data_IF_103557530377
#
_entry.id   IF_103557530377
#
_cell.length_a   1.000
_cell.length_b   1.000
_cell.length_c   1.000
_cell.angle_alpha   90.00
_cell.angle_beta   90.00
_cell.angle_gamma   90.00
#
_symmetry.space_group_name_H-M   'P 1'
#
loop_
_entity.id
_entity.type
_entity.pdbx_description
1 polymer ?
#
# COMPACT_ATOMS: atom_id res chain seq x y z
N UNK A 1 -21.63 8.46 -8.51
CA UNK A 1 -21.32 8.73 -6.59
C UNK A 1 -20.57 8.05 -5.93
N UNK A 2 -18.86 8.47 -5.76
CA UNK A 2 -18.65 7.40 -4.73
C UNK A 2 -18.56 7.04 -3.27
N UNK A 3 -19.66 8.01 -3.05
CA UNK A 3 -20.26 7.56 -1.21
C UNK A 3 -19.28 7.19 -0.22
N UNK A 4 -17.93 7.88 -0.41
CA UNK A 4 -16.63 7.85 0.67
C UNK A 4 -16.36 6.45 0.34
N UNK A 5 -16.34 5.35 -0.80
CA UNK A 5 -15.89 4.32 -0.94
C UNK A 5 -14.75 4.38 -1.64
N UNK A 6 -13.39 3.64 -0.72
CA UNK A 6 -12.30 3.36 -1.81
C UNK A 6 -12.51 1.74 -2.39
N UNK A 7 -12.92 2.14 -3.70
CA UNK A 7 -12.81 1.12 -4.53
C UNK A 7 -11.49 0.35 -5.14
N UNK A 8 -11.49 -1.35 -5.27
CA UNK A 8 -10.44 -1.69 -5.88
C UNK A 8 -10.94 -2.80 -6.67
N UNK A 9 -10.08 -2.86 -7.92
CA UNK A 9 -10.95 -4.09 -8.60
C UNK A 9 -9.68 -4.55 -9.22
N UNK A 10 -9.19 -6.06 -9.75
CA UNK A 10 -8.27 -6.64 -9.61
C UNK A 10 -8.10 -6.88 -11.57
N UNK A 11 -7.80 -6.87 -12.16
CA UNK A 11 -7.36 -7.05 -13.28
C UNK A 11 -6.65 -8.04 -14.01
N UNK A 12 -6.48 -8.52 -15.15
CA UNK A 12 -5.52 -9.61 -15.69
C UNK A 12 -3.86 -8.50 -15.93
N UNK A 13 -4.44 -7.08 -16.45
CA UNK A 13 -3.17 -6.51 -15.97
C UNK A 13 -2.70 -5.89 -15.40
N UNK A 14 -3.37 -6.04 -13.93
CA UNK A 14 -3.09 -5.20 -12.58
C UNK A 14 -3.95 -4.93 -11.63
N UNK A 15 -3.66 -4.13 -10.83
CA UNK A 15 -5.23 -3.38 -9.79
C UNK A 15 -5.41 -2.27 -9.89
N UNK A 16 -6.49 -2.01 -10.32
CA UNK A 16 -7.10 -0.21 -10.73
C UNK A 16 -8.25 0.12 -9.70
N UNK A 17 -7.60 0.93 -8.66
CA UNK A 17 -7.65 1.52 -7.34
C UNK A 17 -8.58 2.42 -7.91
N UNK A 18 -9.88 3.35 -7.69
CA UNK A 18 -10.38 4.61 -7.16
C UNK A 18 -10.68 5.02 -5.80
N UNK A 19 -10.06 5.90 -5.24
CA UNK A 19 -9.85 7.04 -4.14
C UNK A 19 -10.75 8.00 -4.08
N UNK A 20 -11.86 8.01 -3.55
CA UNK A 20 -12.72 9.58 -3.41
C UNK A 20 -12.22 10.42 -2.86
N UNK A 21 -12.09 11.40 -3.29
CA UNK A 21 -11.50 12.87 -2.54
C UNK A 21 -13.23 13.43 -2.36
N UNK A 22 -12.91 14.72 -1.52
CA UNK A 22 -13.04 15.61 -0.93
C UNK A 22 -13.41 16.66 -1.78
N UNK A 23 -13.80 16.95 -2.78
CA UNK A 23 -13.88 17.61 -4.02
C UNK A 23 -15.33 18.37 -4.17
N UNK A 24 -15.18 19.62 -4.81
CA UNK A 24 -16.63 20.41 -5.19
C UNK A 24 -17.54 19.14 -6.08
N UNK A 25 -18.30 18.58 -5.14
CA UNK A 25 -19.04 17.27 -5.33
C UNK A 25 -18.27 15.87 -4.90
N UNK A 26 -19.01 15.07 -4.83
CA UNK A 26 -18.88 13.62 -4.42
C UNK A 26 -18.74 13.02 -5.57
N UNK A 27 -18.07 12.80 -6.40
CA UNK A 27 -18.13 12.37 -7.76
C UNK A 27 -16.35 12.67 -8.35
N UNK A 28 -15.31 13.28 -7.30
CA UNK A 28 -14.03 13.17 -8.23
C UNK A 28 -13.11 11.58 -7.34
N UNK A 29 -12.56 11.06 -7.85
CA UNK A 29 -11.75 9.65 -7.33
C UNK A 29 -10.05 10.32 -8.14
N UNK A 30 -8.63 9.88 -6.73
CA UNK A 30 -7.88 10.06 -7.32
C UNK A 30 -7.61 7.88 -7.83
N UNK A 31 -6.73 7.95 -9.03
CA UNK A 31 -6.93 6.79 -9.37
C UNK A 31 -5.41 6.26 -9.32
N UNK A 32 -5.42 5.11 -9.26
CA UNK A 32 -4.05 4.45 -9.42
C UNK A 32 -4.30 3.21 -10.00
N UNK A 33 -3.46 3.13 -11.29
CA UNK A 33 -3.56 1.70 -12.56
C UNK A 33 -2.60 1.62 -12.44
N UNK A 34 -2.33 0.73 -12.01
CA UNK A 34 -1.07 -0.63 -12.09
C UNK A 34 -1.69 -1.75 -12.99
N UNK A 35 -0.67 -1.27 -14.09
CA UNK A 35 -0.67 -2.15 -15.73
C UNK A 35 1.10 -2.84 -15.76
N UNK A 36 1.16 -3.16 -17.16
CA UNK A 36 2.08 -3.60 -17.59
C UNK A 36 2.75 -2.20 -17.92
N UNK A 37 5.00 -2.44 -18.00
CA UNK A 37 5.37 -0.92 -18.54
C UNK A 37 4.89 -0.43 -20.11
N UNK A 38 4.57 -1.43 -20.98
CA UNK A 38 4.30 -1.37 -22.34
C UNK A 38 2.43 -0.88 -22.43
N UNK A 39 1.45 -1.31 -21.64
CA UNK A 39 0.52 -0.80 -21.38
C UNK A 39 0.01 0.38 -20.54
N UNK A 40 0.89 1.24 -19.82
CA UNK A 40 1.19 1.95 -18.50
C UNK A 40 1.88 3.35 -20.11
N UNK A 41 2.90 2.96 -20.94
CA UNK A 41 2.80 3.79 -22.25
C UNK A 41 2.16 4.03 -23.19
N UNK A 42 1.09 3.14 -23.52
CA UNK A 42 -0.44 3.22 -24.16
C UNK A 42 -1.41 4.28 -23.96
N UNK A 43 -1.56 3.90 -22.36
CA UNK A 43 -2.29 5.11 -22.03
C UNK A 43 -1.94 6.25 -21.30
N UNK A 44 -0.81 6.93 -21.64
CA UNK A 44 -0.42 8.30 -21.38
C UNK A 44 -0.61 8.59 -22.32
N UNK A 45 -0.52 7.89 -24.15
CA UNK A 45 -0.61 8.97 -25.05
C UNK A 45 -2.00 9.11 -25.52
N UNK A 46 -2.98 8.31 -25.05
CA UNK A 46 -4.01 8.43 -25.27
C UNK A 46 -4.38 9.95 -25.21
N UNK A 47 -5.97 10.36 -26.01
CA UNK A 47 -6.50 11.75 -26.15
C UNK A 47 -7.47 11.28 -24.90
N UNK A 48 -7.72 12.26 -24.05
CA UNK A 48 -8.41 12.41 -22.49
C UNK A 48 -9.91 11.55 -22.90
N UNK A 49 -10.55 11.68 -23.78
CA UNK A 49 -12.12 11.52 -23.62
C UNK A 49 -11.49 9.57 -24.38
N UNK A 50 -10.43 9.06 -24.99
CA UNK A 50 -10.01 8.08 -24.88
C UNK A 50 -9.88 7.09 -23.56
N UNK A 51 -9.10 7.72 -22.90
CA UNK A 51 -8.43 7.44 -21.88
C UNK A 51 -9.87 7.14 -20.61
N UNK A 52 -10.97 8.25 -20.48
CA UNK A 52 -11.59 8.08 -19.88
C UNK A 52 -12.74 6.98 -19.88
N UNK A 53 -12.70 6.93 -21.73
CA UNK A 53 -13.11 5.45 -21.78
C UNK A 53 -13.09 3.87 -21.04
N UNK A 54 -12.03 3.84 -22.01
CA UNK A 54 -11.01 2.93 -21.30
C UNK A 54 -10.90 2.61 -20.19
N UNK A 55 -10.45 3.91 -19.28
CA UNK A 55 -10.59 3.74 -17.34
C UNK A 55 -12.16 3.27 -17.00
N UNK A 56 -13.32 3.46 -17.74
CA UNK A 56 -14.74 3.68 -17.78
C UNK A 56 -14.88 2.25 -17.79
N UNK A 57 -14.56 1.25 -18.84
CA UNK A 57 -14.33 0.00 -18.88
C UNK A 57 -13.52 -0.82 -18.05
N UNK A 58 -12.16 -0.72 -18.07
CA UNK A 58 -11.55 -0.94 -16.80
C UNK A 58 -11.85 -1.38 -15.92
N UNK A 59 -12.89 -0.48 -15.23
CA UNK A 59 -13.78 -0.24 -14.40
C UNK A 59 -15.11 -1.02 -14.10
N UNK A 60 -15.74 -1.63 -15.37
CA UNK A 60 -16.83 -2.00 -15.42
C UNK A 60 -17.69 -1.17 -15.29
N UNK A 61 -18.28 0.26 -15.18
CA UNK A 61 -18.95 1.36 -14.94
C UNK A 61 -19.46 1.61 -13.85
N UNK A 62 -18.62 0.64 -12.84
CA UNK A 62 -19.27 0.53 -11.60
C UNK A 62 -19.87 1.94 -11.20
N UNK A 63 -19.14 3.17 -11.26
CA UNK A 63 -19.28 4.37 -10.57
C UNK A 63 -20.32 5.10 -11.56
N UNK A 64 -20.33 4.76 -13.25
CA UNK A 64 -20.81 5.48 -14.09
C UNK A 64 -19.95 5.81 -14.95
N UNK A 65 -20.30 6.61 -15.57
CA UNK A 65 -19.28 7.39 -17.26
C UNK A 65 -18.12 8.27 -16.47
N UNK A 66 -17.26 7.94 -16.75
CA UNK A 66 -15.59 8.72 -16.45
C UNK A 66 -16.05 10.05 -17.66
N UNK A 67 -16.13 11.01 -17.15
CA UNK A 67 -16.34 12.45 -17.85
C UNK A 67 -15.21 13.40 -18.22
N UNK A 68 -14.01 13.28 -17.30
CA UNK A 68 -12.99 14.12 -17.25
C UNK A 68 -12.00 13.74 -16.46
N UNK A 69 -10.58 13.40 -17.36
CA UNK A 69 -9.19 13.18 -16.44
C UNK A 69 -8.56 14.44 -15.97
N UNK A 70 -7.55 14.70 -14.86
CA UNK A 70 -6.37 15.50 -14.47
C UNK A 70 -5.46 14.83 -15.58
N UNK A 71 -4.17 15.56 -15.33
CA UNK A 71 -3.11 15.31 -15.94
C UNK A 71 -2.39 14.06 -15.80
N UNK A 72 -2.45 12.86 -16.25
CA UNK A 72 -1.63 11.65 -15.79
C UNK A 72 -0.31 11.78 -15.48
N UNK A 73 0.00 11.07 -14.67
CA UNK A 73 1.25 10.55 -14.21
C UNK A 73 1.75 8.85 -13.92
N UNK A 74 2.53 8.92 -14.82
CA UNK A 74 3.67 7.26 -14.88
C UNK A 74 4.69 7.36 -14.34
N UNK A 75 4.41 6.48 -12.89
CA UNK A 75 5.74 6.18 -12.02
C UNK A 75 6.13 4.87 -11.91
N UNK A 76 7.29 4.24 -12.43
CA UNK A 76 7.73 3.22 -12.29
C UNK A 76 7.98 2.44 -11.15
N UNK A 77 7.06 1.33 -10.26
CA UNK A 77 6.92 0.91 -9.29
C UNK A 77 8.25 -0.60 -9.32
N UNK A 78 8.57 -0.11 -8.44
CA UNK A 78 10.50 -0.72 -7.91
C UNK A 78 9.87 -1.48 -6.99
N UNK A 79 10.04 -2.41 -6.39
CA UNK A 79 10.21 -3.17 -5.00
C UNK A 79 11.94 -3.62 -5.00
N UNK A 80 11.78 -2.61 -3.89
CA UNK A 80 13.26 -2.50 -3.35
C UNK A 80 13.23 -2.79 -1.79
N UNK A 81 14.48 -3.16 -1.09
CA UNK A 81 14.70 -3.46 0.18
C UNK A 81 16.08 -3.89 0.81
N UNK A 82 16.57 -2.31 1.39
CA UNK A 82 17.60 -2.45 1.95
C UNK A 82 17.80 -3.49 2.99
N UNK A 83 19.12 -4.05 2.28
CA UNK A 83 19.52 -5.63 3.20
C UNK A 83 20.14 -5.05 4.51
N UNK A 84 20.20 -3.76 4.56
CA UNK A 84 20.25 -3.28 6.19
C UNK A 84 19.72 -1.80 6.28
N UNK A 85 19.24 -1.56 7.87
CA UNK A 85 18.41 -0.44 7.87
C UNK A 85 19.28 0.42 8.78
N UNK A 86 20.59 0.17 9.10
CA UNK A 86 20.96 0.80 9.86
C UNK A 86 22.26 0.93 9.52
N UNK A 87 23.32 1.55 9.81
CA UNK A 87 24.65 1.46 10.46
C UNK A 87 25.02 2.92 11.73
N UNK A 88 26.16 2.81 11.73
CA UNK A 88 26.89 3.09 12.80
C UNK A 88 26.55 5.29 12.62
N UNK A 89 25.55 5.65 13.08
CA UNK A 89 25.22 7.09 12.95
C UNK A 89 23.84 7.23 11.57
N UNK A 90 23.57 6.45 11.26
CA UNK A 90 23.25 6.29 9.99
C UNK A 90 21.65 5.34 10.20
N UNK A 91 20.58 5.73 9.89
CA UNK A 91 19.09 4.89 9.76
C UNK A 91 18.78 5.35 8.61
N UNK A 92 17.74 4.47 7.87
CA UNK A 92 16.99 4.53 6.48
C UNK A 92 15.65 4.26 7.23
N UNK A 93 15.21 4.88 6.78
CA UNK A 93 13.37 4.98 7.07
C UNK A 93 12.48 5.48 5.41
N UNK A 94 11.49 4.51 5.42
CA UNK A 94 10.19 4.87 4.56
C UNK A 94 10.96 4.02 3.33
N UNK A 95 10.69 4.94 2.08
CA UNK A 95 11.24 4.78 0.80
C UNK A 95 12.68 4.17 0.82
N UNK A 96 13.55 4.86 2.02
CA UNK A 96 15.02 5.08 1.26
C UNK A 96 15.54 3.30 1.96
N UNK A 97 14.47 2.68 3.00
CA UNK A 97 14.86 1.45 2.91
C UNK A 97 13.79 0.37 2.86
N UNK A 98 12.82 0.50 2.67
CA UNK A 98 12.28 -0.27 1.33
C UNK A 98 10.67 0.49 0.74
N UNK A 99 10.79 0.06 -0.72
CA UNK A 99 9.69 0.47 -1.26
C UNK A 99 9.00 -0.72 -1.83
N UNK A 100 7.73 -0.87 -1.20
CA UNK A 100 6.34 -1.87 -1.71
C UNK A 100 5.91 -1.66 -2.72
N UNK A 101 4.92 -2.61 -3.30
CA UNK A 101 3.96 -2.66 -4.43
C UNK A 101 2.90 -2.02 -4.05
N UNK A 102 2.78 -0.95 -4.55
CA UNK A 102 1.05 0.03 -4.10
C UNK A 102 0.14 -0.47 -4.21
N UNK A 103 -0.70 -1.78 -3.34
CA UNK A 103 -1.61 -2.25 -3.41
C UNK A 103 -2.67 -1.45 -2.99
N UNK A 104 -2.24 -0.36 -1.88
CA UNK A 104 -3.38 -0.10 -1.13
C UNK A 104 -2.72 1.87 -0.75
N UNK A 105 -2.29 2.60 -0.97
CA UNK A 105 -1.59 3.69 -0.71
C UNK A 105 -0.54 3.34 0.59
N UNK A 106 0.06 2.03 0.79
CA UNK A 106 0.34 1.68 2.39
C UNK A 106 1.70 2.93 2.37
N UNK A 107 2.79 2.46 1.17
CA UNK A 107 3.44 3.39 1.58
C UNK A 107 3.80 4.34 1.78
N UNK A 108 3.48 5.25 2.54
CA UNK A 108 3.37 6.71 3.14
C UNK A 108 3.36 6.02 4.97
N UNK A 109 2.10 5.04 5.22
CA UNK A 109 2.14 4.76 5.95
C UNK A 109 3.54 3.44 6.60
N UNK A 110 3.96 3.06 6.40
CA UNK A 110 5.05 2.52 6.89
C UNK A 110 6.49 3.37 7.08
N UNK A 111 6.75 4.09 6.13
CA UNK A 111 7.22 5.02 6.72
C UNK A 111 6.93 6.13 7.75
N UNK A 112 6.14 6.39 8.07
CA UNK A 112 5.46 7.12 9.29
C UNK A 112 5.93 6.04 10.76
N UNK A 113 5.15 5.09 10.35
CA UNK A 113 5.86 4.24 11.75
C UNK A 113 6.84 3.90 11.78
N UNK A 114 8.41 3.67 10.70
CA UNK A 114 9.38 3.43 10.89
C UNK A 114 9.78 4.99 11.62
N UNK A 115 9.54 6.23 10.91
CA UNK A 115 9.94 7.55 11.95
C UNK A 115 9.63 7.24 13.07
N UNK A 116 7.88 6.96 13.85
CA UNK A 116 7.69 6.61 15.01
C UNK A 116 8.43 6.00 15.78
N UNK A 117 9.14 4.49 15.13
CA UNK A 117 9.40 3.65 16.20
C UNK A 117 10.86 4.08 16.07
N UNK A 118 11.50 4.57 15.24
CA UNK A 118 12.99 5.35 15.48
C UNK A 118 12.86 6.87 16.30
N UNK A 119 11.96 6.93 16.21
CA UNK A 119 11.98 8.40 17.14
C UNK A 119 11.85 8.38 18.76
N UNK A 120 10.77 6.92 19.05
CA UNK A 120 11.02 6.65 20.08
C UNK A 120 12.04 5.66 20.12
N UNK A 121 12.96 4.97 19.94
CA UNK A 121 14.04 4.39 20.31
C UNK A 121 15.18 5.52 20.49
N UNK A 122 15.24 6.83 19.80
CA UNK A 122 16.25 7.39 20.07
C UNK A 122 16.17 8.08 21.23
N UNK A 123 14.49 8.36 21.81
CA UNK A 123 14.20 9.10 22.76
C UNK A 123 14.54 8.12 24.21
N UNK A 124 14.34 7.09 23.97
CA UNK A 124 14.41 6.29 25.03
C UNK A 124 16.00 5.96 25.27
N UNK A 125 16.94 6.08 23.96
CA UNK A 125 18.08 5.84 24.46
C UNK A 125 18.81 7.36 25.18
N UNK A 126 18.23 8.35 24.66
CA UNK A 126 18.41 9.82 24.98
C UNK A 126 18.22 9.82 26.46
N UNK A 127 17.20 9.78 26.34
CA UNK A 127 16.36 9.15 28.68
C UNK A 127 17.42 8.27 29.51
N UNK A 128 17.86 7.79 28.82
CA UNK A 128 19.15 6.72 29.43
C UNK A 128 20.34 6.71 29.55
N UNK A 129 20.56 7.93 28.92
CA UNK A 129 22.14 8.54 28.08
C UNK A 129 23.01 7.32 27.41
N UNK A 130 22.50 6.86 26.93
CA UNK A 130 23.15 6.23 25.68
C UNK A 130 23.32 6.81 24.58
N UNK A 131 23.99 6.76 23.74
CA UNK A 131 24.83 7.40 22.21
C UNK A 131 24.00 6.97 21.72
N UNK A 132 22.78 7.62 21.04
CA UNK A 132 22.00 7.52 19.73
C UNK A 132 22.51 6.96 18.71
N UNK A 133 23.66 7.24 18.33
CA UNK A 133 24.58 7.22 17.04
C UNK A 133 25.11 5.19 17.15
N UNK A 134 24.65 4.54 18.44
CA UNK A 134 25.60 3.45 18.27
C UNK A 134 24.79 2.79 17.65
N UNK A 135 25.09 1.26 16.91
CA UNK A 135 24.71 0.32 16.33
C UNK A 135 23.72 -0.36 17.18
N UNK A 136 24.36 -0.45 18.91
CA UNK A 136 23.19 -1.10 19.33
C UNK A 136 21.79 -0.46 19.80
N UNK A 137 21.85 1.00 19.66
CA UNK A 137 20.73 1.37 19.84
C UNK A 137 19.78 1.92 18.90
N UNK A 138 20.77 2.10 16.95
CA UNK A 138 19.71 2.11 15.70
C UNK A 138 19.24 0.32 15.60
N UNK A 139 19.41 -0.85 16.00
CA UNK A 139 19.76 -2.01 15.91
C UNK A 139 18.57 -2.52 16.34
N UNK A 140 17.81 -1.34 17.64
CA UNK A 140 16.14 -1.44 18.38
C UNK A 140 15.17 -1.52 17.12
N UNK A 141 15.85 -0.05 16.59
CA UNK A 141 15.19 0.35 15.40
C UNK A 141 14.52 -0.56 14.03
N UNK A 142 16.31 -1.22 13.56
CA UNK A 142 16.07 -2.43 12.76
C UNK A 142 15.49 -4.00 13.19
N UNK A 143 15.42 -4.02 14.25
CA UNK A 143 14.76 -5.69 14.88
C UNK A 143 12.86 -5.00 14.89
N UNK A 144 12.87 -4.08 15.26
CA UNK A 144 11.52 -3.52 15.12
C UNK A 144 11.00 -3.73 13.94
N UNK A 145 11.43 -2.78 12.81
CA UNK A 145 10.93 -2.68 12.14
C UNK A 145 10.43 -3.74 10.68
N UNK A 146 12.45 -3.85 10.34
CA UNK A 146 12.77 -4.71 9.32
C UNK A 146 11.99 -6.17 9.21
N UNK A 147 11.48 -6.93 10.19
CA UNK A 147 10.75 -8.53 10.01
C UNK A 147 9.26 -8.23 9.24
N UNK A 148 8.98 -7.22 10.11
CA UNK A 148 7.31 -6.14 9.54
C UNK A 148 7.63 -5.70 8.32
N UNK A 149 8.18 -5.24 8.08
CA UNK A 149 8.07 -4.92 6.05
C UNK A 149 8.25 -5.96 5.56
N UNK A 150 9.58 -6.94 5.73
CA UNK A 150 9.90 -8.31 5.34
C UNK A 150 8.82 -8.76 5.12
N UNK A 151 7.65 -9.10 6.03
CA UNK A 151 6.03 -9.92 6.49
C UNK A 151 5.47 -9.28 5.28
N UNK A 152 5.17 -7.64 5.49
CA UNK A 152 4.44 -7.24 4.78
C UNK A 152 4.52 -7.55 3.04
N UNK A 153 5.81 -7.65 2.87
CA UNK A 153 6.40 -7.71 1.35
C UNK A 153 5.68 -8.99 1.14
N UNK A 154 6.23 -9.96 1.91
CA UNK A 154 5.99 -11.18 1.59
C UNK A 154 4.73 -11.40 0.95
N UNK A 155 3.40 -11.20 2.12
CA UNK A 155 2.12 -10.94 2.07
C UNK A 155 1.60 -10.71 0.24
N UNK A 156 2.36 -9.27 0.07
CA UNK A 156 1.90 -8.49 -1.03
C UNK A 156 2.57 -9.17 -2.11
N UNK A 157 3.44 -10.03 -2.50
CA UNK A 157 4.18 -10.76 -3.52
C UNK A 157 3.45 -12.07 -3.85
N UNK A 158 2.91 -12.62 -2.44
CA UNK A 158 1.62 -13.69 -2.05
C UNK A 158 0.68 -13.76 -2.56
N UNK A 159 0.24 -12.23 -2.55
CA UNK A 159 -1.01 -12.06 -3.23
C UNK A 159 -0.98 -11.59 -4.42
N UNK A 160 -0.16 -10.98 -5.10
CA UNK A 160 0.34 -10.72 -6.09
C UNK A 160 0.58 -11.91 -7.07
N UNK A 161 0.93 -12.55 -7.09
CA UNK A 161 1.01 -14.13 -7.46
C UNK A 161 -0.40 -14.76 -7.69
N UNK A 162 -1.07 -15.06 -6.39
CA UNK A 162 -2.27 -15.19 -6.41
C UNK A 162 -3.47 -14.70 -7.29
N UNK A 163 -3.45 -13.55 -7.49
CA UNK A 163 -4.01 -12.94 -8.55
C UNK A 163 -3.77 -12.86 -9.99
N UNK A 164 -2.34 -12.77 -10.15
CA UNK A 164 -1.98 -12.98 -11.54
C UNK A 164 -1.58 -14.57 -11.94
N UNK A 165 -1.53 -15.38 -11.15
CA UNK A 165 -1.53 -16.77 -11.79
C UNK A 165 -3.13 -17.15 -12.59
N UNK A 166 -2.72 -17.52 -13.87
CA UNK A 166 -3.74 -18.03 -14.49
C UNK A 166 -3.86 -19.61 -14.45
N UNK A 167 -4.22 -20.48 -13.56
CA UNK A 167 -4.60 -21.64 -13.57
C UNK A 167 -5.87 -21.83 -13.12
N UNK A 168 -6.92 -22.14 -13.73
CA UNK A 168 -8.37 -22.81 -13.62
C UNK A 168 -8.82 -22.51 -12.24
N UNK A 169 -7.94 -24.19 -11.54
CA UNK A 169 -8.14 -24.11 -9.72
C UNK A 169 -7.75 -23.14 -9.18
N UNK A 170 -6.78 -21.75 -9.31
CA UNK A 170 -6.21 -20.81 -8.76
C UNK A 170 -7.76 -19.69 -8.74
N UNK A 171 -7.69 -19.43 -9.83
CA UNK A 171 -9.26 -18.79 -10.22
C UNK A 171 -10.57 -19.10 -9.45
N UNK A 172 -10.37 -20.40 -9.18
CA UNK A 172 -12.14 -21.36 -8.47
C UNK A 172 -11.55 -20.30 -7.39
N UNK A 173 -10.02 -21.22 -6.54
CA UNK A 173 -9.89 -20.50 -5.05
C UNK A 173 -9.92 -19.28 -4.62
N UNK A 174 -9.59 -18.33 -5.54
CA UNK A 174 -9.53 -16.74 -5.53
C UNK A 174 -11.32 -16.68 -5.37
N UNK A 175 -12.09 -16.81 -6.41
CA UNK A 175 -13.42 -16.15 -6.18
C UNK A 175 -13.85 -16.46 -5.25
N UNK A 176 -13.73 -18.29 -4.58
CA UNK A 176 -14.55 -18.95 -3.60
C UNK A 176 -14.18 -18.27 -2.08
N UNK A 177 -12.46 -18.11 -1.81
CA UNK A 177 -11.98 -17.36 -0.85
C UNK A 177 -12.34 -15.55 -0.43
N UNK A 178 -12.53 -14.99 -1.73
CA UNK A 178 -12.88 -13.58 -1.68
C UNK A 178 -14.60 -13.62 -0.84
N UNK A 179 -15.39 -14.82 -1.23
CA UNK A 179 -16.49 -14.81 -1.09
C UNK A 179 -16.72 -15.59 0.46
N UNK A 180 -15.96 -15.67 0.76
CA UNK A 180 -16.11 -16.42 2.24
C UNK A 180 -15.16 -15.72 2.92
N UNK A 181 -14.11 -14.67 2.60
CA UNK A 181 -12.89 -13.63 3.68
C UNK A 181 -14.50 -12.58 3.59
N UNK A 182 -15.56 -12.36 2.73
CA UNK A 182 -16.63 -11.12 2.40
C UNK A 182 -17.72 -11.39 3.64
N UNK A 183 -17.74 -12.64 3.69
CA UNK A 183 -19.05 -13.48 4.82
C UNK A 183 -18.63 -13.65 6.27
N UNK A 184 -17.39 -13.20 6.74
CA UNK A 184 -16.61 -13.31 7.62
C UNK A 184 -16.05 -11.88 8.63
N UNK A 185 -17.04 -11.10 9.11
CA UNK A 185 -16.50 -9.92 9.38
C UNK A 185 -15.19 -9.76 10.62
N UNK A 186 -14.78 -10.33 10.75
CA UNK A 186 -13.81 -10.60 11.95
C UNK A 186 -12.17 -10.59 11.04
N UNK A 187 -12.12 -11.87 10.11
CA UNK A 187 -11.45 -12.20 8.97
C UNK A 187 -11.15 -11.10 7.90
N UNK A 188 -12.30 -9.75 7.84
CA UNK A 188 -12.19 -8.43 7.20
C UNK A 188 -11.36 -7.67 8.10
N UNK A 189 -11.73 -7.87 9.38
CA UNK A 189 -11.20 -6.93 10.06
C UNK A 189 -9.64 -7.44 10.65
N UNK A 190 -9.32 -8.10 10.57
CA UNK A 190 -7.78 -8.75 10.88
C UNK A 190 -6.85 -8.20 9.31
N UNK A 191 -7.49 -8.30 8.25
CA UNK A 191 -7.29 -7.98 7.14
C UNK A 191 -6.93 -6.64 6.73
N UNK A 192 -8.19 -5.98 7.23
CA UNK A 192 -8.51 -4.41 7.31
C UNK A 192 -6.84 -3.90 8.47
N UNK A 193 -6.87 -4.31 9.76
CA UNK A 193 -5.88 -4.07 10.74
C UNK A 193 -4.78 -4.67 10.42
N UNK A 194 -4.21 -5.41 9.90
CA UNK A 194 -2.94 -5.50 9.03
C UNK A 194 -2.81 -4.54 7.84
N UNK A 195 -3.61 -4.25 6.82
CA UNK A 195 -3.03 -3.74 5.73
C UNK A 195 -2.89 -2.15 6.15
N UNK A 196 -3.72 -1.90 7.50
CA UNK A 196 -3.72 -0.28 8.05
C UNK A 196 -2.29 -0.33 8.87
N UNK A 197 -1.19 -1.23 8.81
CA UNK A 197 -0.16 -1.03 10.06
C UNK A 197 -0.69 -1.43 11.33
N UNK A 198 -1.83 -1.60 12.02
CA UNK A 198 -2.51 -1.44 13.08
C UNK A 198 -2.14 -2.75 14.02
N UNK A 199 -1.58 -3.77 13.78
CA UNK A 199 -1.46 -5.06 14.51
C UNK A 199 0.04 -5.07 14.88
N UNK A 200 0.54 -5.58 15.83
CA UNK A 200 1.68 -5.92 16.32
C UNK A 200 2.44 -4.98 17.33
N UNK A 201 3.82 -5.14 17.34
CA UNK A 201 4.44 -4.12 18.50
C UNK A 201 4.25 -2.46 17.74
N UNK A 202 3.33 -2.41 17.93
CA UNK A 202 3.04 -0.32 17.60
C UNK A 202 4.18 0.59 18.59
N UNK A 203 4.43 1.66 18.18
CA UNK A 203 4.88 2.54 18.25
C UNK A 203 3.85 3.19 19.34
N UNK A 204 4.39 3.81 20.60
CA UNK A 204 3.66 4.61 21.32
C UNK A 204 2.89 5.75 20.95
N UNK A 205 3.21 6.70 19.79
CA UNK A 205 2.56 7.80 18.78
C UNK A 205 1.41 6.80 17.77
N UNK A 206 1.85 5.37 17.57
CA UNK A 206 0.37 5.02 16.39
C UNK A 206 -0.09 3.89 17.23
N UNK A 207 -0.60 3.97 18.55
CA UNK A 207 -1.30 3.43 19.25
C UNK A 207 -2.58 4.68 19.31
N UNK A 208 -4.03 3.89 18.59
CA UNK A 208 -5.23 4.72 19.02
C UNK A 208 -5.11 4.54 20.52
N UNK A 209 -5.05 6.02 21.20
CA UNK A 209 -5.80 5.64 22.78
C UNK A 209 -7.22 5.52 22.62
N UNK A 210 -8.04 4.75 23.04
CA UNK A 210 -9.61 4.47 22.93
C UNK A 210 -10.14 5.56 23.76
N UNK A 211 -10.74 7.00 23.01
CA UNK A 211 -11.57 7.91 23.74
C UNK A 211 -13.03 7.44 23.58
#
# INVERSE_FOLDING_TARGET
PHRKTAWQRFTDDGPLAFLPLEREGEHWCSIVWSVTPAEAERLMVLEDDLFCRELEQAFEGRLGQVLSADSRLCVPLRQRHAKRYVARGLALIGDAAHTIHPLAGQGVNLGFLDAAVLAEVLTHAAKRGERWSDLRVLGRYERRRMPHNLALMAAMEGFERLFQADPLPLRWLRNTGLKMVNRMPEAKALFVREALGLSGDLPELARIEAR
#
